data_IF_726278655492
#
_entry.id   IF_726278655492
#
_cell.length_a   1.000
_cell.length_b   1.000
_cell.length_c   1.000
_cell.angle_alpha   90.00
_cell.angle_beta   90.00
_cell.angle_gamma   90.00
#
_symmetry.space_group_name_H-M   'P 1'
#
loop_
_entity.id
_entity.type
_entity.pdbx_description
1 polymer ?
#
# COMPACT_ATOMS: atom_id res chain seq x y z
N UNK A 1 -38.15 -14.99 -38.57
CA UNK A 1 -36.90 -14.43 -37.74
C UNK A 1 -35.73 -15.08 -37.94
N UNK A 2 -34.58 -14.01 -38.09
CA UNK A 2 -33.46 -14.14 -37.52
C UNK A 2 -32.27 -13.04 -38.96
N UNK A 3 -33.00 -12.36 -38.32
CA UNK A 3 -31.83 -10.80 -39.21
C UNK A 3 -30.87 -9.92 -38.15
N UNK A 4 -30.71 -10.31 -37.12
CA UNK A 4 -29.68 -9.65 -36.07
C UNK A 4 -28.56 -10.27 -35.70
N UNK A 5 -27.87 -10.69 -36.04
CA UNK A 5 -26.57 -11.28 -35.54
C UNK A 5 -25.14 -11.07 -36.31
N UNK A 6 -24.77 -10.45 -37.01
CA UNK A 6 -23.72 -10.33 -38.22
C UNK A 6 -23.30 -9.02 -37.70
N UNK A 7 -23.87 -7.72 -37.13
CA UNK A 7 -23.04 -6.84 -36.89
C UNK A 7 -22.12 -6.56 -35.43
N UNK A 8 -22.40 -7.40 -34.50
CA UNK A 8 -21.79 -7.16 -33.35
C UNK A 8 -20.32 -8.09 -33.75
N UNK A 9 -19.83 -8.98 -34.29
CA UNK A 9 -19.03 -9.51 -34.97
C UNK A 9 -17.96 -8.43 -35.38
N UNK A 10 -17.99 -7.55 -36.23
CA UNK A 10 -17.27 -6.90 -36.71
C UNK A 10 -16.77 -5.53 -35.74
N UNK A 11 -17.23 -5.22 -34.69
CA UNK A 11 -16.77 -4.02 -33.92
C UNK A 11 -15.65 -4.96 -32.55
N UNK A 12 -15.69 -5.92 -32.80
CA UNK A 12 -14.65 -6.66 -31.41
C UNK A 12 -13.47 -7.33 -31.88
N UNK A 13 -13.39 -7.01 -33.76
CA UNK A 13 -11.96 -7.43 -34.44
C UNK A 13 -11.06 -5.99 -34.48
N UNK A 14 -11.50 -4.71 -33.85
CA UNK A 14 -10.20 -4.08 -34.66
C UNK A 14 -10.10 -3.35 -33.48
N UNK A 15 -10.65 -3.45 -31.72
CA UNK A 15 -10.10 -3.15 -31.16
C UNK A 15 -8.76 -4.06 -29.97
N UNK A 16 -8.66 -5.12 -30.71
CA UNK A 16 -7.12 -6.14 -30.25
C UNK A 16 -6.34 -6.01 -30.77
N UNK A 17 -6.25 -5.05 -31.37
CA UNK A 17 -4.23 -4.89 -32.05
C UNK A 17 -4.06 -3.17 -31.60
N UNK A 18 -3.41 -3.24 -29.83
CA UNK A 18 -2.78 -2.28 -29.35
C UNK A 18 -2.33 -2.32 -27.87
N UNK A 19 -2.51 -3.68 -27.28
CA UNK A 19 -1.83 -3.78 -26.24
C UNK A 19 -0.63 -3.79 -26.14
N UNK A 20 0.93 -2.76 -26.75
CA UNK A 20 1.94 -2.70 -26.11
C UNK A 20 1.99 -2.92 -25.01
N UNK A 21 3.44 -3.84 -24.91
CA UNK A 21 3.25 -4.44 -23.34
C UNK A 21 3.83 -2.47 -22.99
N UNK A 22 3.39 -2.09 -22.04
CA UNK A 22 4.13 -1.52 -20.85
C UNK A 22 4.83 -1.89 -20.12
N UNK A 23 6.41 -1.28 -20.24
CA UNK A 23 7.31 -1.99 -19.33
C UNK A 23 6.73 -1.44 -17.84
N UNK A 24 6.20 -3.43 -17.45
CA UNK A 24 6.11 -2.81 -15.71
C UNK A 24 7.12 -2.40 -15.04
N UNK A 25 7.08 -1.21 -14.64
CA UNK A 25 8.88 -0.79 -13.80
C UNK A 25 8.30 -1.66 -13.09
N UNK A 26 9.32 -2.31 -12.81
CA UNK A 26 9.80 -2.80 -11.13
C UNK A 26 10.22 -1.93 -10.05
N UNK A 27 9.50 -1.33 -9.95
CA UNK A 27 9.18 -0.23 -8.68
C UNK A 27 9.62 -1.51 -7.78
N UNK A 28 10.77 -1.20 -7.07
CA UNK A 28 11.73 -2.59 -5.88
C UNK A 28 10.82 -1.70 -4.76
N UNK A 29 9.68 -2.11 -5.06
CA UNK A 29 9.05 -1.86 -3.59
C UNK A 29 9.37 -2.92 -2.47
N UNK A 30 10.74 -3.11 -2.20
CA UNK A 30 10.87 -3.72 -1.04
C UNK A 30 9.50 -4.21 -0.31
N UNK A 31 9.26 -5.31 -0.45
CA UNK A 31 7.89 -5.82 0.07
C UNK A 31 8.30 -5.04 2.19
N UNK A 32 7.12 -4.29 2.71
CA UNK A 32 7.03 -3.91 3.48
C UNK A 32 7.39 -5.54 4.44
N UNK A 33 8.32 -5.27 5.48
CA UNK A 33 7.93 -6.86 6.55
C UNK A 33 7.12 -6.31 7.88
N UNK A 34 6.30 -7.38 7.92
CA UNK A 34 5.41 -6.69 8.79
C UNK A 34 5.70 -7.47 10.63
N UNK A 35 5.14 -6.59 11.57
CA UNK A 35 6.01 -7.05 12.80
C UNK A 35 4.30 -7.23 13.75
N UNK A 36 4.53 -8.02 14.35
CA UNK A 36 3.11 -8.06 15.46
C UNK A 36 3.91 -8.51 16.59
N UNK A 37 3.32 -7.22 17.25
CA UNK A 37 3.37 -6.43 18.63
C UNK A 37 2.15 -6.77 19.36
N UNK A 38 2.38 -7.25 20.78
CA UNK A 38 1.65 -7.56 21.70
C UNK A 38 1.73 -6.05 22.42
N UNK A 39 0.62 -5.46 22.52
CA UNK A 39 1.00 -3.89 23.47
C UNK A 39 -0.01 -4.80 24.88
N UNK A 40 0.02 -4.26 26.11
CA UNK A 40 -1.04 -3.92 26.84
C UNK A 40 -2.18 -3.03 26.20
N UNK A 41 -3.43 -3.34 26.86
CA UNK A 41 -5.00 -3.14 26.31
C UNK A 41 -4.98 -1.56 26.37
N UNK A 42 -4.12 -1.30 27.72
CA UNK A 42 -4.36 0.08 28.17
C UNK A 42 -3.26 1.22 27.03
N UNK A 43 -2.68 0.71 26.68
CA UNK A 43 -1.64 1.51 25.69
C UNK A 43 -1.94 1.38 24.37
N UNK A 44 -2.82 -0.18 24.14
CA UNK A 44 -3.42 -0.13 22.40
C UNK A 44 -4.50 1.04 22.49
N UNK A 45 -5.37 1.38 23.45
CA UNK A 45 -6.30 1.83 23.84
C UNK A 45 -5.78 3.61 23.47
N UNK A 46 -4.92 3.99 24.50
CA UNK A 46 -4.36 5.26 24.19
C UNK A 46 -3.84 5.61 22.82
N UNK A 47 -3.17 4.80 22.40
CA UNK A 47 -2.46 4.55 20.96
C UNK A 47 -3.47 5.10 20.38
N UNK A 48 -4.99 4.26 19.95
CA UNK A 48 -6.10 5.00 19.15
C UNK A 48 -6.39 5.77 18.76
N UNK A 49 -6.46 6.75 19.99
CA UNK A 49 -6.81 7.41 20.79
C UNK A 49 -6.11 8.79 20.18
N UNK A 50 -4.73 8.79 20.01
CA UNK A 50 -3.27 9.62 20.17
C UNK A 50 -3.20 9.82 18.23
N UNK A 51 -3.40 8.45 17.42
CA UNK A 51 -2.87 8.22 16.04
C UNK A 51 -4.29 9.45 15.86
N UNK A 52 -5.88 8.71 16.09
CA UNK A 52 -7.21 9.75 15.62
C UNK A 52 -6.67 10.70 15.88
N UNK A 53 -5.92 11.75 16.94
CA UNK A 53 -6.24 13.15 16.74
C UNK A 53 -4.59 13.34 15.78
N UNK A 54 -4.19 12.42 15.64
CA UNK A 54 -2.84 13.29 14.23
C UNK A 54 -3.52 13.25 13.00
N UNK A 55 -4.95 12.32 12.66
CA UNK A 55 -5.12 11.64 11.56
C UNK A 55 -4.49 10.88 10.66
N UNK A 56 -3.69 10.17 11.59
CA UNK A 56 -2.33 9.01 10.69
C UNK A 56 -2.89 7.96 10.95
N UNK A 57 -2.16 6.98 9.99
CA UNK A 57 -2.57 5.61 10.54
C UNK A 57 -1.17 4.85 11.64
N UNK A 58 -2.05 3.69 12.18
CA UNK A 58 -1.00 3.20 13.61
C UNK A 58 0.16 2.95 13.11
N UNK A 59 0.37 2.30 11.66
CA UNK A 59 1.73 2.08 11.17
C UNK A 59 2.27 3.40 10.60
N UNK A 60 1.55 4.40 10.22
CA UNK A 60 2.75 5.21 9.78
C UNK A 60 3.51 5.84 11.23
N UNK A 61 2.50 5.90 12.21
CA UNK A 61 2.87 6.24 13.84
C UNK A 61 3.76 5.82 14.35
N UNK A 62 3.59 4.27 14.09
CA UNK A 62 4.85 3.59 14.90
C UNK A 62 6.45 3.60 13.99
N UNK A 63 6.16 3.77 12.80
CA UNK A 63 7.15 3.69 11.50
C UNK A 63 7.94 4.95 12.21
N UNK A 64 7.58 6.19 12.64
CA UNK A 64 7.95 7.68 12.78
C UNK A 64 8.40 7.57 14.20
N UNK A 65 8.15 6.90 15.34
CA UNK A 65 8.52 6.78 16.83
C UNK A 65 9.69 5.72 16.42
N UNK A 66 9.87 4.58 15.28
CA UNK A 66 11.10 3.60 15.50
C UNK A 66 11.85 4.44 14.63
N UNK A 67 12.08 5.03 13.84
CA UNK A 67 12.93 5.99 13.10
C UNK A 67 13.62 7.06 14.03
N UNK A 68 12.98 8.13 14.74
CA UNK A 68 12.73 8.94 15.50
C UNK A 68 14.18 8.36 16.62
N UNK A 69 13.66 7.23 17.24
CA UNK A 69 14.08 6.19 18.32
C UNK A 69 15.28 6.05 17.58
N UNK A 70 15.54 5.28 16.73
CA UNK A 70 16.99 4.46 15.38
C UNK A 70 17.69 5.68 15.31
N UNK A 71 17.33 7.21 15.27
CA UNK A 71 17.79 8.21 14.52
C UNK A 71 19.04 8.62 15.76
N UNK A 72 18.21 8.86 17.13
CA UNK A 72 18.86 8.71 18.09
C UNK A 72 19.83 7.85 19.01
N UNK A 73 19.54 6.72 18.51
CA UNK A 73 20.61 5.97 18.86
C UNK A 73 21.68 5.17 18.20
N UNK A 74 21.62 6.03 16.85
CA UNK A 74 23.18 6.37 16.21
C UNK A 74 23.85 7.30 16.56
N UNK A 75 23.47 8.44 17.43
CA UNK A 75 24.54 9.28 18.21
C UNK A 75 25.28 9.02 19.06
N UNK A 76 24.57 7.70 19.95
CA UNK A 76 25.36 7.38 20.99
C UNK A 76 26.14 6.33 21.01
N UNK A 77 26.98 6.36 20.17
CA UNK A 77 28.48 4.94 20.51
C UNK A 77 29.26 5.72 20.74
N UNK A 78 30.26 5.50 21.37
CA UNK A 78 31.28 6.61 22.19
C UNK A 78 32.39 6.74 21.25
#
# INVERSE_FOLDING_TARGET
>A
ARQFNNVKLYLYRTLKSRTMPMPREKTTHTKPKMIHIRLSEDLHQQLRIQVAKENQTIQDWVEKLIEDNVKAGRRKRP
#
